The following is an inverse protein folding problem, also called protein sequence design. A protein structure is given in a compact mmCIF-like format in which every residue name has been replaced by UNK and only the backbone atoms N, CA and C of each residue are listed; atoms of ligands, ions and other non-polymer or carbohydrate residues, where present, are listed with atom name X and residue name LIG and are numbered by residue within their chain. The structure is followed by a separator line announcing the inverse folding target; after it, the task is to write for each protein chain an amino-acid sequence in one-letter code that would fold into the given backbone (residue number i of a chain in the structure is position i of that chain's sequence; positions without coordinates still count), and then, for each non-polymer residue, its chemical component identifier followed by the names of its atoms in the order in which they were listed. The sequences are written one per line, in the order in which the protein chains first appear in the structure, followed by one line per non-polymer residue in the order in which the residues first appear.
data_IF_095207549814
#
_entry.id   IF_095207549814
#
_cell.length_a   1.000
_cell.length_b   1.000
_cell.length_c   1.000
_cell.angle_alpha   90.00
_cell.angle_beta   90.00
_cell.angle_gamma   90.00
#
_symmetry.space_group_name_H-M   'P 1'
#
loop_
_entity.id
_entity.type
_entity.pdbx_description
1 polymer ?
#
# COMPACT_ATOMS: atom_id res chain seq x y z
N UNK A 1 -21.68 -5.86 16.94
CA UNK A 1 -20.44 -5.19 16.05
C UNK A 1 -20.02 -6.24 14.65
N UNK A 2 -20.75 -6.25 13.64
CA UNK A 2 -20.39 -7.18 12.81
C UNK A 2 -18.80 -7.10 11.84
N UNK A 3 -18.20 -5.68 11.97
CA UNK A 3 -16.99 -5.26 11.24
C UNK A 3 -15.63 -5.81 11.57
N UNK A 4 -15.76 -6.25 13.39
CA UNK A 4 -14.32 -5.85 13.98
C UNK A 4 -13.00 -7.39 14.06
N UNK A 5 -13.06 -7.85 13.10
CA UNK A 5 -12.47 -9.27 13.44
C UNK A 5 -11.23 -9.62 12.19
N UNK A 6 -10.95 -8.30 11.71
CA UNK A 6 -8.95 -8.63 11.09
C UNK A 6 -8.58 -7.35 10.41
N UNK A 7 -7.12 -7.51 10.21
CA UNK A 7 -6.72 -5.98 9.65
C UNK A 7 -6.88 -5.80 8.19
N UNK A 8 -7.92 -6.41 7.31
CA UNK A 8 -8.09 -5.75 5.72
C UNK A 8 -8.33 -4.50 5.61
N UNK A 9 -8.92 -3.91 6.47
CA UNK A 9 -9.33 -2.28 6.38
C UNK A 9 -8.02 -1.83 6.19
N UNK A 10 -6.51 -2.22 6.96
CA UNK A 10 -5.29 -1.20 7.18
C UNK A 10 -4.59 -1.56 5.91
N UNK A 11 -5.03 -2.72 4.63
CA UNK A 11 -4.26 -2.97 3.85
C UNK A 11 -4.57 -1.77 2.81
N UNK A 12 -5.70 -0.88 2.68
CA UNK A 12 -6.10 -0.22 2.32
C UNK A 12 -5.47 1.17 3.08
N UNK A 13 -6.02 1.60 4.16
CA UNK A 13 -5.81 3.19 5.11
C UNK A 13 -4.45 3.11 5.17
N UNK A 14 -3.07 2.25 5.20
CA UNK A 14 -1.72 2.57 4.85
C UNK A 14 -1.82 3.21 3.30
N UNK A 15 -1.28 2.60 2.66
CA UNK A 15 -1.42 3.00 1.32
C UNK A 15 -1.98 4.75 0.85
N UNK A 16 -3.02 4.66 1.41
CA UNK A 16 -3.80 6.12 1.27
C UNK A 16 -3.86 6.95 2.24
N UNK A 17 -3.21 6.75 3.42
CA UNK A 17 -1.97 7.78 4.55
C UNK A 17 -0.76 7.76 3.58
N UNK A 18 -0.06 6.96 3.01
CA UNK A 18 1.29 7.25 2.61
C UNK A 18 1.02 8.00 1.48
N UNK A 19 0.01 7.50 0.49
CA UNK A 19 -0.14 8.78 -0.67
C UNK A 19 -0.58 9.90 -0.09
N UNK A 20 -1.38 10.45 0.74
CA UNK A 20 -1.73 12.15 1.07
C UNK A 20 -0.52 11.89 1.80
N UNK A 21 0.48 12.22 2.80
CA UNK A 21 1.32 12.43 2.91
C UNK A 21 2.44 12.37 1.90
N UNK A 22 2.74 11.47 1.29
CA UNK A 22 3.51 11.88 -0.09
C UNK A 22 3.24 13.08 -1.21
N UNK A 23 2.01 12.79 -1.21
CA UNK A 23 1.27 14.45 -2.23
C UNK A 23 1.36 16.09 -1.33
N UNK A 24 0.95 15.71 -0.02
CA UNK A 24 1.20 17.12 0.94
C UNK A 24 2.34 17.49 0.89
N UNK A 25 3.79 16.59 0.48
CA UNK A 25 5.29 16.89 1.08
C UNK A 25 5.60 17.58 -0.51
N UNK A 26 4.98 16.69 -2.00
CA UNK A 26 5.94 16.34 -2.89
C UNK A 26 4.78 16.66 -4.21
N UNK A 27 3.68 16.85 -4.02
CA UNK A 27 2.77 17.44 -4.61
C UNK A 27 3.17 18.92 -5.61
N UNK A 28 3.02 18.98 -6.76
CA UNK A 28 3.07 20.37 -7.16
C UNK A 28 1.87 21.14 -7.37
N UNK A 29 1.22 21.93 -7.13
CA UNK A 29 -0.18 22.62 -7.41
C UNK A 29 -0.62 22.31 -6.77
N UNK A 30 -0.87 21.18 -5.58
CA UNK A 30 -1.74 20.09 -5.18
C UNK A 30 -2.56 18.93 -6.05
N UNK A 31 -1.71 18.56 -7.07
CA UNK A 31 -2.17 18.14 -7.80
C UNK A 31 -1.00 16.76 -7.36
N UNK A 32 -0.99 15.61 -8.03
CA UNK A 32 -0.27 14.41 -7.57
C UNK A 32 0.28 13.95 -9.55
N UNK A 33 1.11 13.59 -9.71
CA UNK A 33 1.65 12.56 -11.32
C UNK A 33 1.54 11.51 -10.51
N UNK A 34 1.07 11.03 -11.91
CA UNK A 34 0.89 9.02 -11.64
C UNK A 34 2.62 8.75 -11.21
N UNK A 35 3.39 9.24 -11.34
CA UNK A 35 5.01 8.92 -10.66
C UNK A 35 4.76 9.12 -9.18
N UNK A 36 4.69 10.21 -8.63
CA UNK A 36 4.12 10.28 -7.13
C UNK A 36 3.53 9.06 -6.33
N UNK A 37 2.22 9.21 -7.30
CA UNK A 37 1.28 8.05 -6.93
C UNK A 37 2.12 6.92 -6.72
N UNK A 38 2.45 6.47 -8.02
CA UNK A 38 3.02 4.70 -8.11
C UNK A 38 4.32 4.47 -6.76
N UNK A 39 5.42 6.44 -6.57
CA UNK A 39 6.22 5.86 -5.68
C UNK A 39 5.63 5.98 -4.18
N UNK A 40 4.64 6.44 -3.90
CA UNK A 40 4.07 6.54 -2.74
C UNK A 40 3.88 5.33 -2.45
N UNK A 41 2.78 4.44 -3.49
CA UNK A 41 2.47 2.85 -3.33
C UNK A 41 3.37 2.28 -2.97
N UNK A 42 4.89 2.04 -3.71
CA UNK A 42 5.80 1.28 -3.25
C UNK A 42 6.07 1.20 -2.07
N UNK A 43 6.56 2.62 -1.86
CA UNK A 43 6.88 3.00 0.12
C UNK A 43 5.79 2.61 0.75
N UNK A 44 4.62 2.05 0.19
CA UNK A 44 3.74 1.97 1.77
C UNK A 44 3.91 0.42 1.68
N UNK A 45 4.05 -0.48 0.60
CA UNK A 45 4.29 -1.37 0.73
C UNK A 45 5.15 -2.25 1.79
N UNK A 46 6.39 -1.93 1.94
CA UNK A 46 7.28 -2.32 2.94
C UNK A 46 6.17 -2.18 4.58
N UNK A 47 5.80 -0.93 4.54
CA UNK A 47 5.04 -0.65 5.69
C UNK A 47 3.81 -1.74 6.04
N UNK A 48 3.03 -1.65 5.08
CA UNK A 48 2.33 -2.89 5.23
C UNK A 48 2.47 -3.93 5.24
N UNK A 49 3.62 -4.83 4.57
CA UNK A 49 4.77 -6.16 5.06
C UNK A 49 4.60 -5.81 6.23
N UNK A 50 5.25 -4.90 6.85
CA UNK A 50 5.98 -4.84 8.54
C UNK A 50 4.89 -4.94 9.17
N UNK A 51 3.58 -4.33 9.22
CA UNK A 51 2.41 -4.23 10.00
C UNK A 51 2.11 -5.34 9.83
N UNK A 52 1.58 -6.00 8.87
CA UNK A 52 1.22 -7.69 8.75
C UNK A 52 1.80 -8.22 9.21
N UNK A 53 3.48 -8.73 9.71
CA UNK A 53 4.31 -9.44 10.40
C UNK A 53 3.72 -9.44 11.77
N UNK A 54 3.78 -7.81 11.87
CA UNK A 54 3.34 -8.01 13.40
C UNK A 54 2.03 -8.57 13.89
N UNK A 55 1.49 -8.11 13.33
CA UNK A 55 -0.18 -8.11 13.46
C UNK A 55 -0.63 -9.71 13.68
N UNK A 56 -0.10 -10.34 12.54
CA UNK A 56 -0.01 -11.94 12.58
C UNK A 56 0.32 -12.50 13.50
N UNK A 57 1.70 -11.99 13.82
CA UNK A 57 2.28 -12.88 14.70
C UNK A 57 1.45 -13.33 16.57
N UNK A 58 0.36 -12.18 16.65
CA UNK A 58 -0.92 -12.33 17.79
C UNK A 58 -2.01 -12.48 17.23
N UNK A 59 -2.13 -13.30 16.38
CA UNK A 59 -3.75 -12.82 15.55
C UNK A 59 -4.17 -14.13 15.11
N UNK A 60 -5.37 -14.71 16.14
CA UNK A 60 -5.96 -16.07 15.91
C UNK A 60 -7.40 -15.23 15.32
N UNK A 61 -7.44 -14.36 14.37
CA UNK A 61 -8.58 -13.91 13.43
C UNK A 61 -9.20 -14.54 12.28
N UNK A 62 -9.80 -15.23 12.13
CA UNK A 62 -10.18 -16.04 10.69
C UNK A 62 -11.54 -15.11 10.15
N UNK A 63 -10.34 -14.31 9.29
CA UNK A 63 -11.50 -13.23 8.22
C UNK A 63 -10.17 -13.89 7.19
N UNK A 64 -11.67 -13.95 6.42
CA UNK A 64 -11.41 -14.71 4.67
C UNK A 64 -10.82 -14.11 3.64
N UNK A 65 -10.21 -12.49 4.40
CA UNK A 65 -9.11 -12.33 3.78
C UNK A 65 -7.84 -12.40 4.05
N UNK A 66 -7.14 -12.60 2.64
CA UNK A 66 -6.01 -12.40 2.34
C UNK A 66 -4.65 -11.77 3.38
N UNK A 67 -4.06 -12.23 4.36
CA UNK A 67 -3.22 -11.75 5.35
C UNK A 67 -2.11 -10.40 5.05
N UNK A 68 -2.21 -9.78 5.74
CA UNK A 68 -1.91 -8.05 5.90
C UNK A 68 -0.87 -7.94 5.05
N UNK A 69 0.17 -8.73 5.35
CA UNK A 69 1.80 -9.01 4.91
C UNK A 69 1.69 -9.10 2.75
N UNK A 70 0.52 -10.07 2.25
CA UNK A 70 0.50 -10.23 1.47
C UNK A 70 -0.14 -8.54 0.45
N UNK A 71 -0.91 -8.80 1.03
CA UNK A 71 -1.44 -6.63 0.38
C UNK A 71 -0.18 -5.81 0.11
N UNK A 72 0.56 -5.98 0.98
CA UNK A 72 1.74 -5.10 0.77
C UNK A 72 2.61 -5.51 -0.07
N UNK A 73 2.75 -7.09 -0.61
CA UNK A 73 3.73 -7.53 -1.34
C UNK A 73 2.34 -6.95 -2.88
N UNK A 74 1.34 -7.38 -2.60
CA UNK A 74 0.39 -7.12 -4.07
C UNK A 74 0.17 -5.54 -4.74
N UNK A 75 0.29 -4.77 -3.83
CA UNK A 75 0.75 -3.06 -4.00
C UNK A 75 2.08 -2.94 -4.38
N UNK A 76 2.88 -3.51 -3.47
CA UNK A 76 4.54 -3.32 -4.22
C UNK A 76 5.15 -3.97 -5.74
N UNK A 77 4.42 -5.42 -5.93
CA UNK A 77 4.48 -5.80 -7.25
C UNK A 77 3.61 -4.43 -8.42
N UNK A 78 2.26 -4.41 -8.20
CA UNK A 78 1.71 -3.45 -8.68
C UNK A 78 2.19 -2.19 -9.12
N UNK A 79 2.79 -1.21 -8.39
CA UNK A 79 3.80 0.01 -8.42
C UNK A 79 4.82 -0.32 -9.18
N UNK A 80 5.11 -1.26 -8.59
CA UNK A 80 6.95 -1.70 -9.30
C UNK A 80 6.62 -2.23 -10.98
N UNK A 81 5.34 -3.07 -10.98
CA UNK A 81 5.54 -3.11 -12.74
C UNK A 81 4.80 -1.89 -13.66
N UNK A 82 3.99 -1.21 -12.93
CA UNK A 82 3.60 0.26 -13.82
C UNK A 82 4.95 0.94 -13.89
N UNK A 83 5.80 1.07 -12.87
CA UNK A 83 6.84 1.90 -13.40
C UNK A 83 7.75 1.34 -14.07
N UNK A 84 7.56 -0.15 -14.38
CA UNK A 84 8.66 -0.47 -15.24
C UNK A 84 8.50 -0.32 -16.59
N UNK A 85 7.03 -0.66 -16.50
CA UNK A 85 6.52 -0.94 -18.28
C UNK A 85 6.46 0.99 -18.38
N UNK A 86 5.82 2.34 -17.55
CA UNK A 86 6.36 3.47 -17.98
C UNK A 86 7.73 4.09 -18.26
N UNK A 87 8.88 2.84 -17.54
CA UNK A 87 10.28 3.08 -17.97
C UNK A 87 10.68 2.56 -19.40
N UNK A 88 10.28 1.47 -19.67
CA UNK A 88 10.16 0.80 -20.92
C UNK A 88 9.26 1.49 -22.19
N UNK A 89 8.44 2.11 -21.89
CA UNK A 89 7.56 3.21 -22.76
C UNK A 89 8.34 4.47 -22.96
N UNK A 90 8.73 4.65 -22.11
CA UNK A 90 9.37 6.67 -21.94
C UNK A 90 10.98 6.85 -22.60
N UNK A 91 11.35 5.53 -23.48
CA UNK A 91 12.56 5.51 -24.05
C UNK A 91 11.99 4.93 -25.97
#
# INVERSE_FOLDING_TARGET
MIIYKGWGPLALLIPVATILIGIFFFGKNGNAGLELFLYCLLCSAPLVFITGLRLNRKSVHDLYFIPLQYWGIIWGVIAAAILIYKYIQGY
#
